data_IF_060267334563
#
_entry.id   IF_060267334563
#
_cell.length_a   1.000
_cell.length_b   1.000
_cell.length_c   1.000
_cell.angle_alpha   90.00
_cell.angle_beta   90.00
_cell.angle_gamma   90.00
#
_symmetry.space_group_name_H-M   'P 1'
#
loop_
_entity.id
_entity.type
_entity.pdbx_description
1 polymer ?
#
# COMPACT_ATOMS: atom_id res chain seq x y z
N UNK A 1 12.23 3.73 -19.36
CA UNK A 1 10.95 3.16 -19.44
C UNK A 1 9.82 3.75 -18.30
N UNK A 2 8.39 3.42 -18.41
CA UNK A 2 7.61 4.45 -17.57
C UNK A 2 7.79 3.31 -16.05
N UNK A 3 7.72 3.62 -14.96
CA UNK A 3 8.22 2.52 -13.72
C UNK A 3 6.68 1.94 -13.30
N UNK A 4 5.72 2.70 -13.59
CA UNK A 4 4.41 1.81 -13.60
C UNK A 4 4.24 1.12 -14.66
N UNK A 5 4.32 1.20 -15.75
CA UNK A 5 4.40 0.23 -17.00
C UNK A 5 5.40 -1.24 -16.40
N UNK A 6 6.47 -1.00 -15.69
CA UNK A 6 7.48 -1.86 -15.34
C UNK A 6 6.69 -2.68 -14.07
N UNK A 7 6.08 -2.27 -13.07
CA UNK A 7 5.28 -3.02 -12.41
C UNK A 7 4.28 -3.74 -12.72
N UNK A 8 3.27 -2.88 -13.61
CA UNK A 8 2.14 -3.66 -14.22
C UNK A 8 2.96 -4.89 -15.13
N UNK A 9 4.03 -4.94 -15.71
CA UNK A 9 4.57 -5.92 -16.84
C UNK A 9 4.93 -7.13 -15.60
N UNK A 10 5.51 -6.97 -14.55
CA UNK A 10 5.59 -8.01 -13.58
C UNK A 10 4.76 -8.66 -12.71
N UNK A 11 3.33 -7.61 -12.35
CA UNK A 11 1.77 -8.27 -12.12
C UNK A 11 1.39 -9.34 -13.43
N UNK A 12 1.51 -8.85 -14.62
CA UNK A 12 0.74 -9.42 -15.44
C UNK A 12 1.77 -11.01 -16.09
N UNK A 13 3.22 -10.95 -15.47
CA UNK A 13 4.03 -11.51 -15.55
C UNK A 13 3.49 -13.21 -14.71
N UNK A 14 2.92 -12.52 -13.20
CA UNK A 14 2.04 -13.10 -12.23
C UNK A 14 1.04 -13.86 -12.87
N UNK A 15 0.51 -12.90 -13.39
CA UNK A 15 -1.04 -13.45 -13.85
C UNK A 15 -1.30 -14.78 -14.85
N UNK A 16 0.33 -14.45 -15.78
CA UNK A 16 0.24 -15.68 -17.06
C UNK A 16 1.10 -16.78 -16.42
N UNK A 17 2.06 -16.89 -15.42
CA UNK A 17 2.52 -17.73 -14.85
C UNK A 17 1.54 -18.77 -13.97
N UNK A 18 0.63 -18.14 -13.68
CA UNK A 18 -0.28 -18.33 -13.01
C UNK A 18 0.31 -18.62 -11.28
N UNK A 19 1.02 -17.42 -10.96
CA UNK A 19 1.33 -18.09 -9.69
C UNK A 19 0.65 -16.70 -8.40
N UNK A 20 0.41 -16.90 -7.22
CA UNK A 20 -0.07 -16.06 -6.41
C UNK A 20 0.97 -15.16 -5.74
N UNK A 21 0.11 -14.01 -5.33
CA UNK A 21 1.21 -12.90 -5.30
C UNK A 21 0.95 -12.05 -4.29
N UNK A 22 -0.34 -12.45 -3.08
CA UNK A 22 -0.78 -12.01 -2.58
C UNK A 22 0.28 -12.15 -1.20
N UNK A 23 0.69 -13.08 -0.99
CA UNK A 23 1.86 -13.28 -0.05
C UNK A 23 2.50 -12.29 0.25
N UNK A 24 3.15 -11.32 -0.70
CA UNK A 24 4.11 -10.58 -0.84
C UNK A 24 3.71 -9.05 -0.10
N UNK A 25 2.37 -9.53 -0.23
CA UNK A 25 1.68 -7.80 0.31
C UNK A 25 0.84 -8.57 1.34
N UNK A 26 0.63 -9.23 1.89
CA UNK A 26 0.82 -9.41 3.38
C UNK A 26 -0.74 -10.12 3.27
N UNK A 27 -1.34 -10.46 1.87
CA UNK A 27 -2.82 -11.57 1.87
C UNK A 27 -2.44 -12.90 1.58
N UNK A 28 -3.29 -13.75 1.75
CA UNK A 28 -3.14 -14.91 1.66
C UNK A 28 -2.65 -15.74 0.55
N UNK A 29 -1.41 -16.13 0.36
CA UNK A 29 -0.60 -16.80 -0.94
C UNK A 29 -1.51 -17.74 -1.59
N UNK A 30 -2.58 -18.04 -1.80
CA UNK A 30 -3.35 -18.69 -2.50
C UNK A 30 -3.87 -18.50 -3.94
N UNK A 31 -4.12 -17.49 -3.34
CA UNK A 31 -5.27 -16.62 -4.59
C UNK A 31 -4.39 -16.24 -5.71
N UNK A 32 -4.98 -16.67 -7.16
CA UNK A 32 -4.27 -16.36 -7.94
C UNK A 32 -5.25 -15.35 -8.92
N UNK A 33 -3.68 -13.96 -9.25
CA UNK A 33 -3.91 -13.02 -9.83
C UNK A 33 -4.85 -13.46 -10.81
N UNK A 34 -6.69 -12.72 -11.09
CA UNK A 34 -7.56 -12.44 -12.39
C UNK A 34 -7.89 -11.43 -13.22
N UNK A 35 -7.48 -10.39 -12.61
CA UNK A 35 -8.20 -9.29 -12.87
C UNK A 35 -6.84 -8.02 -12.91
N UNK A 36 -6.26 -7.49 -13.95
CA UNK A 36 -5.24 -5.99 -14.34
C UNK A 36 -5.48 -5.20 -14.60
N UNK A 37 -5.27 -4.12 -14.18
CA UNK A 37 -6.32 -2.69 -14.74
C UNK A 37 -4.98 -1.77 -14.06
N UNK A 38 -4.48 -1.20 -15.08
CA UNK A 38 -3.75 0.32 -15.34
C UNK A 38 -4.51 1.23 -15.34
N UNK A 39 -3.71 2.33 -15.42
CA UNK A 39 -4.43 3.94 -15.57
C UNK A 39 -5.84 3.91 -14.53
N UNK A 40 -6.18 3.79 -13.56
CA UNK A 40 -7.41 3.71 -12.62
C UNK A 40 -8.06 5.10 -12.56
N UNK A 41 -8.38 5.93 -13.55
CA UNK A 41 -8.79 6.55 -13.71
C UNK A 41 -9.86 7.91 -12.60
N UNK A 42 -10.26 6.44 -11.47
CA UNK A 42 -10.94 7.40 -9.90
C UNK A 42 -10.53 6.07 -9.06
N UNK A 43 -9.49 6.36 -8.11
CA UNK A 43 -8.96 5.75 -7.28
C UNK A 43 -7.91 5.89 -6.31
N UNK A 44 -7.19 5.15 -5.40
CA UNK A 44 -6.11 5.24 -5.05
C UNK A 44 -4.71 4.97 -5.76
N UNK A 45 -4.92 4.30 -7.12
CA UNK A 45 -4.31 3.29 -7.93
C UNK A 45 -3.74 3.76 -8.99
N UNK A 46 -2.50 3.59 -9.53
CA UNK A 46 -2.43 3.65 -10.85
C UNK A 46 -2.50 2.20 -11.52
N UNK A 47 -2.45 1.07 -10.30
CA UNK A 47 -2.74 -0.37 -10.89
C UNK A 47 -3.67 -1.02 -9.50
N UNK A 48 -4.85 -1.47 -10.31
CA UNK A 48 -5.42 -2.34 -9.49
C UNK A 48 -5.51 -4.20 -10.15
N UNK A 49 -5.01 -5.09 -9.02
CA UNK A 49 -4.76 -6.28 -9.16
C UNK A 49 -5.88 -6.18 -8.43
N UNK A 50 -7.21 -7.56 -9.14
CA UNK A 50 -7.73 -8.12 -8.53
C UNK A 50 -7.65 -9.90 -8.42
N UNK A 51 -7.90 -10.48 -7.37
CA UNK A 51 -7.72 -12.47 -7.13
C UNK A 51 -8.62 -12.88 -7.12
N UNK A 52 -8.71 -14.43 -7.46
CA UNK A 52 -9.71 -15.58 -7.56
C UNK A 52 -10.84 -15.93 -6.24
N UNK A 53 -10.28 -15.53 -5.37
CA UNK A 53 -10.85 -15.38 -3.55
C UNK A 53 -11.43 -13.71 -3.30
N UNK A 54 -11.69 -12.71 -4.60
CA UNK A 54 -12.39 -11.91 -4.29
C UNK A 54 -11.03 -10.71 -3.17
N UNK A 55 -10.21 -11.04 -3.23
CA UNK A 55 -9.48 -10.17 -2.68
C UNK A 55 -8.73 -9.09 -4.01
N UNK A 56 -8.03 -7.97 -3.24
CA UNK A 56 -7.43 -6.80 -3.92
C UNK A 56 -6.21 -6.34 -3.76
N UNK A 57 -5.34 -6.30 -4.29
CA UNK A 57 -4.58 -5.03 -4.71
C UNK A 57 -4.14 -4.00 -5.22
N UNK A 58 -4.04 -2.59 -4.63
CA UNK A 58 -4.26 -1.62 -4.85
C UNK A 58 -3.20 -0.50 -4.78
N UNK A 59 -1.98 -0.51 -6.13
CA UNK A 59 -0.93 0.01 -6.05
C UNK A 59 -1.16 1.18 -6.64
N UNK A 60 -0.35 2.35 -5.95
CA UNK A 60 0.09 3.69 -6.40
C UNK A 60 1.72 3.17 -6.31
N UNK A 61 2.00 3.73 -7.78
CA UNK A 61 3.66 3.90 -8.54
C UNK A 61 4.37 4.85 -8.15
N UNK A 62 5.61 5.14 -7.22
CA UNK A 62 6.22 6.12 -7.54
C UNK A 62 7.77 5.69 -7.67
N UNK A 63 8.33 7.04 -8.74
CA UNK A 63 9.81 6.75 -8.77
C UNK A 63 10.50 6.75 -7.93
N UNK A 64 10.30 7.58 -6.92
CA UNK A 64 11.08 7.98 -5.70
C UNK A 64 10.17 8.37 -4.44
N UNK A 65 10.35 8.09 -3.37
CA UNK A 65 9.14 8.63 -2.10
C UNK A 65 10.26 8.08 -0.88
N UNK A 66 10.14 9.23 0.25
CA UNK A 66 10.99 9.30 1.25
C UNK A 66 10.14 9.08 2.78
N UNK A 67 10.69 9.08 3.33
CA UNK A 67 9.27 9.99 4.94
C UNK A 67 9.89 11.22 5.16
N UNK A 68 9.34 12.06 4.88
CA UNK A 68 9.22 13.30 5.23
C UNK A 68 7.94 14.21 5.96
N UNK A 69 8.13 14.50 6.81
CA UNK A 69 6.89 15.40 6.97
C UNK A 69 6.13 16.47 6.47
N UNK A 70 6.77 16.55 5.24
CA UNK A 70 6.11 17.43 4.26
C UNK A 70 4.99 16.70 3.54
N UNK A 71 3.81 17.37 4.05
CA UNK A 71 2.41 16.77 3.61
C UNK A 71 2.06 16.33 2.13
N UNK A 72 2.82 17.74 0.70
CA UNK A 72 2.75 17.67 -0.44
C UNK A 72 3.53 16.38 -1.36
N UNK A 73 4.53 15.77 -0.20
CA UNK A 73 6.06 14.66 -0.47
C UNK A 73 5.23 13.54 -1.28
N UNK A 74 5.86 12.88 -2.04
CA UNK A 74 4.56 11.67 -2.47
C UNK A 74 4.17 10.72 -1.58
N UNK A 75 4.80 10.71 -0.69
CA UNK A 75 4.32 9.60 0.60
C UNK A 75 3.09 10.60 1.15
N UNK A 76 3.24 11.63 1.61
CA UNK A 76 2.10 12.18 1.94
C UNK A 76 0.94 12.67 1.39
N UNK A 77 1.21 12.56 0.36
CA UNK A 77 -0.05 12.53 -0.59
C UNK A 77 -0.52 11.01 -1.06
N UNK A 78 0.22 9.88 -1.24
CA UNK A 78 -0.21 9.16 -1.38
C UNK A 78 -1.29 8.32 -0.22
N UNK A 79 -0.48 8.84 0.99
CA UNK A 79 -1.55 8.76 2.45
C UNK A 79 -2.72 9.23 2.30
N UNK A 80 -2.53 10.97 2.05
CA UNK A 80 -4.30 11.73 1.76
C UNK A 80 -4.92 10.92 1.13
N UNK A 81 -4.32 10.16 -0.30
CA UNK A 81 -5.23 9.77 -1.38
C UNK A 81 -6.22 8.24 -0.74
N UNK A 82 -5.26 7.71 0.37
CA UNK A 82 -5.41 5.93 0.83
C UNK A 82 -6.47 6.88 2.07
N UNK A 83 -6.50 7.45 2.69
CA UNK A 83 -7.53 8.73 4.07
C UNK A 83 -9.06 8.89 2.93
N UNK A 84 -8.91 9.57 1.99
CA UNK A 84 -10.03 9.51 0.78
C UNK A 84 -10.25 8.44 0.94
N UNK A 85 -9.93 7.50 -0.13
CA UNK A 85 -10.55 5.99 -0.37
C UNK A 85 -11.05 5.59 0.98
N UNK A 86 -10.86 5.32 2.03
CA UNK A 86 -11.25 4.73 3.56
C UNK A 86 -12.00 5.37 3.81
N UNK A 87 -12.56 7.11 3.39
CA UNK A 87 -13.52 7.64 3.91
C UNK A 87 -14.92 7.37 3.17
N UNK A 88 -14.69 7.38 1.90
CA UNK A 88 -15.22 7.90 0.60
C UNK A 88 -16.21 6.15 0.89
N UNK A 89 -15.39 5.29 1.06
CA UNK A 89 -15.43 3.46 1.75
C UNK A 89 -17.15 3.55 2.87
N UNK A 90 -16.67 4.09 3.86
CA UNK A 90 -17.10 4.31 5.27
C UNK A 90 -18.22 4.94 4.67
N UNK A 91 -18.49 5.76 3.95
CA UNK A 91 -19.36 6.80 3.67
C UNK A 91 -20.93 5.92 3.07
N UNK A 92 -20.58 4.91 1.76
CA UNK A 92 -21.69 4.50 1.60
C UNK A 92 -21.86 2.93 2.92
N UNK A 93 -21.48 2.68 4.00
CA UNK A 93 -21.63 1.98 4.99
C UNK A 93 -20.74 1.03 4.87
N UNK A 94 -20.00 0.70 3.63
CA UNK A 94 -19.00 -0.42 3.98
C UNK A 94 -17.83 -0.56 4.79
N UNK A 95 -17.24 -1.80 5.64
CA UNK A 95 -15.95 -1.63 6.02
C UNK A 95 -14.99 -1.89 5.18
N UNK A 96 -13.38 -1.48 4.86
CA UNK A 96 -12.46 -2.12 4.01
C UNK A 96 -12.04 -2.95 5.02
N UNK A 97 -12.43 -4.45 4.81
CA UNK A 97 -11.58 -5.33 5.18
C UNK A 97 -10.06 -6.07 4.84
N UNK A 98 -9.16 -5.70 6.03
CA UNK A 98 -7.97 -5.84 5.81
C UNK A 98 -7.41 -7.09 5.73
N UNK A 99 -7.83 -7.85 5.26
CA UNK A 99 -8.09 -9.43 5.04
C UNK A 99 -8.56 -9.74 3.84
N UNK A 100 -8.67 -8.38 3.11
CA UNK A 100 -9.21 -8.67 1.54
C UNK A 100 -8.87 -7.76 0.61
N UNK A 101 -8.27 -6.70 0.48
CA UNK A 101 -7.69 -5.42 0.37
C UNK A 101 -6.29 -4.90 0.80
N UNK A 102 -5.35 -4.53 0.03
CA UNK A 102 -4.05 -3.90 0.33
C UNK A 102 -3.69 -2.83 -0.51
N UNK A 103 -3.27 -1.85 -0.02
CA UNK A 103 -2.73 -0.68 -0.42
C UNK A 103 -1.08 -0.46 -0.44
N UNK A 104 -0.59 -0.54 -1.44
CA UNK A 104 0.91 -0.72 -1.90
C UNK A 104 1.54 0.92 -2.67
N UNK A 105 2.23 1.24 -1.95
CA UNK A 105 2.94 1.85 -2.53
C UNK A 105 4.32 1.39 -3.21
N UNK A 106 4.66 1.32 -4.28
CA UNK A 106 5.44 0.80 -5.31
C UNK A 106 6.52 1.55 -5.51
N UNK A 107 7.87 1.57 -5.47
CA UNK A 107 9.00 2.36 -5.25
C UNK A 107 9.90 1.74 -6.13
N UNK A 108 10.87 2.62 -7.23
CA UNK A 108 11.91 1.74 -7.54
C UNK A 108 12.92 1.87 -6.52
N UNK A 109 14.07 0.89 -6.88
CA UNK A 109 15.35 0.17 -6.20
C UNK A 109 15.84 1.62 -5.38
N UNK A 110 16.33 2.64 -6.55
CA UNK A 110 16.60 3.84 -5.82
C UNK A 110 15.83 4.94 -5.06
N UNK A 111 14.91 4.43 -4.22
CA UNK A 111 13.95 5.45 -3.34
C UNK A 111 14.81 4.61 -1.71
N UNK A 112 15.19 6.20 -1.34
CA UNK A 112 15.24 6.19 0.30
C UNK A 112 15.01 4.64 0.98
N UNK A 113 16.15 4.31 1.75
CA UNK A 113 15.64 3.48 2.66
C UNK A 113 14.38 3.64 3.85
N UNK A 114 14.30 4.72 3.98
CA UNK A 114 13.59 5.09 5.13
C UNK A 114 12.36 4.37 5.14
N UNK A 115 12.15 4.11 3.83
CA UNK A 115 10.54 3.41 3.38
C UNK A 115 10.60 1.91 3.81
N UNK A 116 11.83 1.30 4.23
CA UNK A 116 12.18 -0.28 4.89
C UNK A 116 11.27 0.06 6.34
N UNK A 117 11.69 0.98 6.83
CA UNK A 117 11.30 0.76 8.67
C UNK A 117 9.23 1.16 8.54
N UNK A 118 8.72 1.99 7.56
CA UNK A 118 7.47 1.81 7.28
C UNK A 118 6.81 0.65 6.83
N UNK A 119 7.56 -0.03 6.28
CA UNK A 119 6.87 -1.34 5.73
C UNK A 119 7.65 -2.14 6.95
N UNK A 120 8.41 -2.48 7.86
CA UNK A 120 8.30 -3.03 9.11
C UNK A 120 7.44 -3.24 10.31
N UNK A 121 7.21 -1.46 10.28
CA UNK A 121 6.40 -0.71 11.09
C UNK A 121 4.90 -1.15 10.89
N UNK A 122 4.18 -1.48 9.47
CA UNK A 122 3.14 -1.70 9.11
C UNK A 122 2.79 -3.29 9.09
N UNK A 123 4.01 -3.74 8.83
CA UNK A 123 3.77 -5.17 8.96
C UNK A 123 3.46 -5.94 10.01
N UNK A 124 4.18 -4.86 11.02
CA UNK A 124 3.90 -5.54 12.08
C UNK A 124 2.01 -6.04 13.23
N UNK A 125 1.45 -5.18 12.20
CA UNK A 125 0.05 -5.06 11.98
C UNK A 125 -0.32 -6.42 11.40
N UNK A 126 -0.15 -6.77 10.69
CA UNK A 126 -0.60 -8.07 10.05
C UNK A 126 -0.62 -9.44 11.81
N UNK A 127 0.25 -9.34 12.27
CA UNK A 127 -0.18 -9.91 13.29
C UNK A 127 -1.05 -9.77 14.60
N UNK A 128 -1.83 -8.97 14.28
CA UNK A 128 -2.94 -8.06 15.02
C UNK A 128 -2.21 -7.59 16.00
N UNK A 129 -3.01 -6.88 16.80
CA UNK A 129 -2.62 -5.74 18.01
C UNK A 129 -3.04 -4.20 17.29
N UNK A 130 -3.48 -3.62 18.61
CA UNK A 130 -3.62 -2.09 18.92
C UNK A 130 -2.51 -0.99 18.02
N UNK A 131 -3.16 0.04 17.77
CA UNK A 131 -1.92 0.93 17.42
C UNK A 131 -1.24 1.13 18.51
N UNK A 132 -1.43 1.59 19.43
CA UNK A 132 -0.66 1.73 20.78
C UNK A 132 0.41 0.50 20.98
N UNK A 133 -0.09 -0.49 21.37
CA UNK A 133 0.76 -1.66 21.68
C UNK A 133 1.75 -2.12 20.22
N UNK A 134 1.44 -2.14 19.03
CA UNK A 134 1.90 -2.49 18.08
C UNK A 134 3.48 -1.62 17.98
N UNK A 135 3.02 -0.37 18.13
CA UNK A 135 3.92 1.09 17.74
C UNK A 135 4.85 0.82 19.09
N UNK A 136 4.89 0.23 20.42
CA UNK A 136 5.17 0.37 21.12
C UNK A 136 6.43 -0.60 21.27
N UNK A 137 5.85 -2.03 20.78
CA UNK A 137 7.06 -2.85 20.63
C UNK A 137 7.74 -2.67 19.43
N UNK A 138 7.90 -1.74 18.48
CA UNK A 138 8.79 -1.35 17.40
C UNK A 138 10.28 -0.42 17.79
N UNK A 139 11.04 -1.18 16.57
CA UNK A 139 12.15 -0.34 16.74
C UNK A 139 11.96 1.05 17.09
N UNK A 140 13.06 1.84 17.12
CA UNK A 140 12.65 3.78 17.08
C UNK A 140 12.82 4.22 15.77
N UNK A 141 13.51 3.77 14.85
CA UNK A 141 13.58 4.12 13.51
C UNK A 141 12.16 3.39 12.80
N UNK A 142 11.32 2.57 12.96
CA UNK A 142 9.92 2.19 12.57
C UNK A 142 8.70 2.51 13.70
N UNK A 143 9.03 3.37 14.80
CA UNK A 143 8.39 4.22 15.60
C UNK A 143 8.02 5.46 14.71
N UNK A 144 8.85 6.39 14.84
CA UNK A 144 9.08 7.09 13.80
C UNK A 144 8.74 7.47 12.90
N UNK A 145 8.49 6.06 11.89
CA UNK A 145 7.91 6.15 10.95
C UNK A 145 6.50 5.84 10.51
N UNK A 146 5.94 5.31 11.96
CA UNK A 146 4.17 5.15 12.28
C UNK A 146 3.67 6.43 12.41
N UNK A 147 4.98 7.12 13.63
CA UNK A 147 4.48 8.38 13.80
C UNK A 147 4.16 9.31 12.53
N UNK A 148 5.04 9.36 11.94
CA UNK A 148 4.61 10.31 10.63
C UNK A 148 3.77 9.84 10.18
N UNK A 149 3.52 8.91 10.01
CA UNK A 149 2.44 8.16 9.28
C UNK A 149 0.83 8.33 9.23
N UNK A 150 0.75 8.07 10.59
CA UNK A 150 -0.05 8.52 11.57
C UNK A 150 -0.88 9.86 11.53
N UNK A 151 0.35 10.77 11.59
CA UNK A 151 0.74 12.54 11.44
C UNK A 151 -0.34 13.23 9.95
N UNK A 152 0.11 12.18 8.86
CA UNK A 152 -0.36 12.51 7.96
C UNK A 152 -1.77 11.99 7.39
N UNK A 153 -1.86 11.20 8.00
CA UNK A 153 -3.45 10.09 8.02
C UNK A 153 -4.35 11.14 8.77
N UNK A 154 -3.56 11.33 9.92
CA UNK A 154 -4.94 12.47 10.80
C UNK A 154 -5.07 13.40 9.88
N UNK A 155 -4.21 14.60 9.37
CA UNK A 155 -3.96 15.53 8.67
C UNK A 155 -4.75 15.46 7.81
N UNK A 156 -5.37 14.44 6.91
CA UNK A 156 -5.68 13.96 5.50
C UNK A 156 -7.33 14.07 5.76
N UNK A 157 -7.33 13.20 7.29
CA UNK A 157 -8.72 13.29 7.85
C UNK A 157 -9.46 14.22 8.10
N UNK A 158 -8.41 15.27 9.26
CA UNK A 158 -9.40 16.49 9.05
C UNK A 158 -9.44 17.09 7.75
N UNK A 159 -8.62 17.44 7.19
CA UNK A 159 -8.80 18.09 6.00
C UNK A 159 -9.99 17.34 4.82
N UNK A 160 -10.61 16.53 5.02
CA UNK A 160 -11.50 15.78 4.59
C UNK A 160 -12.69 15.61 4.87
N UNK A 161 -12.50 15.57 5.66
CA UNK A 161 -14.29 16.00 7.31
C UNK A 161 -14.79 17.36 7.38
N UNK A 162 -13.67 18.27 6.99
CA UNK A 162 -14.06 20.24 6.93
C UNK A 162 -14.93 20.69 5.61
N UNK A 163 -15.41 19.60 4.95
CA UNK A 163 -15.83 19.72 3.75
C UNK A 163 -17.36 20.28 3.98
N UNK A 164 -18.52 20.89 3.04
CA UNK A 164 -20.01 21.46 3.55
C UNK A 164 -20.63 19.89 3.96
N UNK A 165 -21.27 20.28 5.07
CA UNK A 165 -22.18 19.08 5.51
C UNK A 165 -22.84 18.24 4.83
N UNK A 166 -22.11 16.82 4.30
CA UNK A 166 -23.30 16.14 4.11
C UNK A 166 -23.98 15.45 5.19
N UNK A 167 -25.55 15.04 5.00
CA UNK A 167 -26.36 15.13 6.07
C UNK A 167 -25.61 13.73 7.37
N UNK A 168 -25.41 14.34 8.37
CA UNK A 168 -24.36 12.90 9.04
C UNK A 168 -25.46 11.81 9.44
N UNK A 169 -24.68 10.81 9.18
CA UNK A 169 -25.16 8.94 10.09
C UNK A 169 -23.88 9.08 11.13
N UNK A 170 -23.86 9.89 11.79
CA UNK A 170 -23.25 9.29 13.35
C UNK A 170 -21.84 8.80 12.96
N UNK A 171 -20.73 9.32 12.78
CA UNK A 171 -19.39 8.79 12.81
C UNK A 171 -19.16 8.92 14.10
N UNK A 172 -18.83 7.78 15.11
CA UNK A 172 -17.85 7.84 16.30
C UNK A 172 -16.87 8.77 16.26
N UNK A 173 -16.07 9.52 17.36
CA UNK A 173 -15.19 10.32 17.17
C UNK A 173 -14.13 9.26 17.09
N UNK A 174 -12.37 9.95 16.26
CA UNK A 174 -11.66 9.40 16.52
C UNK A 174 -10.80 8.97 17.41
N UNK A 175 -11.23 7.59 17.48
CA UNK A 175 -10.51 6.85 19.10
C UNK A 175 -9.81 5.56 18.11
N UNK A 176 -8.28 6.18 17.81
CA UNK A 176 -7.36 4.92 17.85
C UNK A 176 -7.81 4.47 16.64
N UNK A 177 -6.05 4.49 15.94
CA UNK A 177 -6.15 3.97 14.60
C UNK A 177 -5.62 2.33 14.25
N UNK A 178 -6.13 1.62 15.44
CA UNK A 178 -6.22 0.27 16.15
C UNK A 178 -6.50 -1.12 14.56
N UNK A 179 -6.35 -0.60 13.80
CA UNK A 179 -7.54 -2.20 13.12
C UNK A 179 -7.01 -1.37 11.17
N UNK A 180 -6.58 -0.11 11.38
CA UNK A 180 -6.77 0.51 9.95
C UNK A 180 -5.53 0.82 8.94
N UNK A 181 -4.44 0.23 9.00
CA UNK A 181 -3.42 0.44 8.26
C UNK A 181 -2.68 -1.05 8.04
N UNK A 182 -2.66 -1.50 6.47
CA UNK A 182 -1.67 -2.54 5.92
C UNK A 182 -1.49 -1.57 4.90
N UNK A 183 -0.41 -0.56 4.47
CA UNK A 183 0.72 0.20 3.48
C UNK A 183 1.76 -1.14 3.54
N UNK A 184 1.79 -1.81 3.12
CA UNK A 184 2.87 -2.17 2.21
C UNK A 184 3.87 -1.58 1.81
N UNK A 185 5.13 -1.34 1.68
CA UNK A 185 5.90 -0.67 0.69
C UNK A 185 5.99 -1.55 -0.04
N UNK A 186 6.17 -1.77 -1.33
CA UNK A 186 6.59 -2.50 -2.43
C UNK A 186 7.78 -2.03 -3.06
N UNK A 187 9.09 -2.00 -2.42
CA UNK A 187 10.47 -1.52 -3.05
C UNK A 187 10.44 -2.87 -4.42
N UNK A 188 10.72 -2.09 -5.77
CA UNK A 188 10.63 -3.16 -6.95
C UNK A 188 12.37 -3.63 -6.74
N UNK A 189 13.27 -3.73 -5.81
CA UNK A 189 14.11 -4.24 -6.09
C UNK A 189 14.15 -6.00 -6.47
N UNK A 190 12.73 -6.69 -6.24
CA UNK A 190 12.28 -7.62 -6.45
C UNK A 190 11.81 -7.92 -7.92
N UNK A 191 11.73 -6.75 -8.66
CA UNK A 191 11.59 -6.98 -10.28
C UNK A 191 12.84 -6.90 -10.98
N UNK A 192 14.00 -6.54 -10.64
CA UNK A 192 14.96 -6.27 -11.10
C UNK A 192 16.34 -7.78 -10.99
N UNK A 193 15.84 -8.70 -9.75
CA UNK A 193 16.08 -9.75 -9.62
C UNK A 193 15.49 -10.72 -10.49
N UNK A 194 13.97 -10.61 -10.56
CA UNK A 194 13.27 -11.08 -11.61
C UNK A 194 13.86 -11.30 -13.16
N UNK A 195 14.31 -10.40 -13.69
CA UNK A 195 14.82 -9.63 -15.19
C UNK A 195 16.45 -10.05 -15.11
N UNK A 196 16.77 -9.99 -14.22
CA UNK A 196 18.59 -9.92 -13.73
C UNK A 196 18.75 -11.29 -14.30
N UNK A 197 17.83 -12.65 -13.43
CA UNK A 197 17.90 -13.99 -13.21
C UNK A 197 17.67 -14.56 -14.66
N UNK A 198 16.95 -14.29 -15.53
CA UNK A 198 16.51 -14.30 -16.91
C UNK A 198 17.52 -14.37 -18.07
N UNK A 199 18.63 -13.04 -17.41
CA UNK A 199 19.05 -12.48 -19.24
C UNK A 199 21.01 -13.17 -19.13
N UNK A 200 21.31 -14.30 -18.43
CA UNK A 200 22.56 -14.99 -18.56
C UNK A 200 22.04 -16.00 -20.02
N UNK A 201 23.16 -15.69 -20.78
CA UNK A 201 22.38 -17.16 -22.30
C UNK A 201 23.30 -17.86 -21.50
N UNK A 202 23.09 -19.20 -21.69
CA UNK A 202 24.27 -19.99 -20.92
C UNK A 202 25.29 -20.37 -22.17
N UNK A 203 26.45 -19.75 -21.36
CA UNK A 203 27.80 -20.18 -21.87
C UNK A 203 27.82 -21.64 -22.29
N UNK A 204 28.16 -21.85 -23.27
CA UNK A 204 28.70 -23.11 -23.63
C UNK A 204 29.96 -23.16 -23.67
N UNK A 205 30.41 -24.12 -22.71
CA UNK A 205 31.74 -25.38 -22.63
C UNK A 205 31.52 -26.57 -22.50
#
# INVERSE_FOLDING_TARGET
>A
MDFQAEVGAWLAAHMLARLPVGGRFGLANTALPTTLQLETGDGLDDIRLGQADDTRIDLQTKTSAGLTQNANSPLGKTIAQLARVMMDTRATGLAVDPAKVRAVLAVTAAAPRTLDALEGGCRAFDLGGTWEITKAQRSRAEREALELFETHSYAAFLAQSAGPPKPLRVLPAPSSPDRWWSISAFKARSVNAFFSESSKPPCSK
#
